data_IF_327969606788
#
_entry.id   IF_327969606788
#
_cell.length_a   1.000
_cell.length_b   1.000
_cell.length_c   1.000
_cell.angle_alpha   90.00
_cell.angle_beta   90.00
_cell.angle_gamma   90.00
#
_symmetry.space_group_name_H-M   'P 1'
#
loop_
_entity.id
_entity.type
_entity.pdbx_description
1 polymer ?
#
# COMPACT_ATOMS: atom_id res chain seq x y z
N UNK A 1 -31.97 -18.78 9.92
CA UNK A 1 -31.74 -17.75 9.93
C UNK A 1 -30.03 -18.30 9.66
N UNK A 2 -29.17 -18.04 8.18
CA UNK A 2 -28.49 -18.38 8.34
C UNK A 2 -27.60 -17.38 8.45
N UNK A 3 -26.66 -16.80 9.52
CA UNK A 3 -25.59 -16.25 9.94
C UNK A 3 -24.97 -16.70 8.65
N UNK A 4 -24.53 -16.26 7.08
CA UNK A 4 -23.54 -15.68 6.51
C UNK A 4 -22.60 -14.99 7.23
N UNK A 5 -21.54 -15.65 8.16
CA UNK A 5 -20.32 -14.72 8.59
C UNK A 5 -19.80 -13.97 7.56
N UNK A 6 -19.93 -12.97 6.65
CA UNK A 6 -19.46 -12.04 5.44
C UNK A 6 -17.98 -12.59 5.99
N UNK A 7 -17.12 -13.57 4.85
CA UNK A 7 -15.54 -13.91 4.97
C UNK A 7 -15.16 -11.98 4.78
N UNK A 8 -14.89 -11.43 5.75
CA UNK A 8 -14.44 -10.61 6.53
C UNK A 8 -12.31 -10.93 5.93
N UNK A 9 -12.22 -11.91 5.42
CA UNK A 9 -10.58 -12.13 5.56
C UNK A 9 -10.05 -11.24 4.53
N UNK A 10 -10.41 -10.63 3.59
CA UNK A 10 -10.14 -9.52 3.24
C UNK A 10 -10.18 -8.23 3.24
N UNK A 11 -10.89 -7.83 4.82
CA UNK A 11 -10.80 -6.44 5.93
C UNK A 11 -9.71 -5.63 6.50
N UNK A 12 -9.83 -5.24 6.90
CA UNK A 12 -9.41 -3.86 7.30
C UNK A 12 -7.69 -4.19 8.37
N UNK A 13 -6.76 -3.47 7.53
CA UNK A 13 -5.46 -3.95 8.10
C UNK A 13 -4.71 -2.46 9.26
N UNK A 14 -3.68 -3.27 9.39
CA UNK A 14 -2.92 -2.15 10.93
C UNK A 14 -1.81 -1.33 9.68
N UNK A 15 -2.27 -0.51 9.64
CA UNK A 15 -1.18 0.64 9.03
C UNK A 15 -0.75 1.72 9.64
N UNK A 16 0.29 2.00 9.30
CA UNK A 16 1.39 2.82 10.86
C UNK A 16 0.82 4.12 10.48
N UNK A 17 0.27 5.13 11.99
CA UNK A 17 -0.23 6.31 11.81
C UNK A 17 0.46 7.28 11.52
N UNK A 18 2.28 7.62 11.62
CA UNK A 18 3.27 7.69 11.05
C UNK A 18 3.22 8.24 9.23
N UNK A 19 2.93 6.77 9.33
CA UNK A 19 2.68 7.50 7.34
C UNK A 19 1.64 8.07 6.69
N UNK A 20 0.41 8.54 7.48
CA UNK A 20 -0.91 8.89 7.76
C UNK A 20 -0.70 10.23 7.75
N UNK A 21 -0.27 10.32 8.79
CA UNK A 21 0.05 11.64 9.42
C UNK A 21 1.38 12.51 8.85
N UNK A 22 1.97 12.04 8.05
CA UNK A 22 3.40 13.01 6.99
C UNK A 22 2.47 13.55 6.20
N UNK A 23 3.04 14.94 6.25
CA UNK A 23 2.02 16.25 5.29
C UNK A 23 2.82 16.15 4.35
N UNK A 24 4.14 15.45 3.94
CA UNK A 24 4.79 15.70 2.74
C UNK A 24 4.47 14.41 1.99
N UNK A 25 3.66 13.50 2.06
CA UNK A 25 3.63 12.54 1.64
C UNK A 25 2.59 12.90 0.54
N UNK A 26 2.24 12.65 -0.51
CA UNK A 26 1.62 12.86 -1.72
C UNK A 26 0.37 11.40 -1.49
N UNK A 27 -0.93 11.95 -1.53
CA UNK A 27 -1.97 10.61 -1.34
C UNK A 27 -2.18 9.51 -1.33
N UNK A 28 -0.93 9.21 -2.98
CA UNK A 28 -0.96 8.16 -3.50
C UNK A 28 0.21 7.47 -3.09
N UNK A 29 1.34 8.08 -2.65
CA UNK A 29 2.14 7.35 -1.85
C UNK A 29 2.00 6.75 -0.49
N UNK A 30 1.01 7.12 -0.07
CA UNK A 30 0.31 6.51 1.56
C UNK A 30 -0.70 5.43 1.08
N UNK A 31 -1.19 5.46 -0.78
CA UNK A 31 -1.88 4.55 -0.96
C UNK A 31 -0.92 3.43 -1.37
N UNK A 32 0.48 3.41 -2.15
CA UNK A 32 1.33 2.34 -2.43
C UNK A 32 1.77 2.00 -0.89
N UNK A 33 2.03 2.84 0.14
CA UNK A 33 2.82 1.89 1.23
C UNK A 33 0.90 1.34 1.74
N UNK A 34 0.33 1.73 1.72
CA UNK A 34 -0.81 0.62 2.34
C UNK A 34 -0.69 -0.51 1.48
N UNK A 35 -1.01 -0.55 0.12
CA UNK A 35 -0.94 -1.64 -0.59
C UNK A 35 0.53 -2.67 -0.25
N UNK A 36 1.43 -1.87 -0.28
CA UNK A 36 2.98 -2.59 0.56
C UNK A 36 2.38 -3.36 1.54
N UNK A 37 2.15 -2.96 2.45
CA UNK A 37 1.39 -3.71 4.12
C UNK A 37 0.43 -4.60 4.13
N UNK A 38 -0.41 -5.08 2.54
CA UNK A 38 -1.39 -5.58 2.56
C UNK A 38 -0.11 -7.18 1.78
N UNK A 39 0.45 -6.80 1.70
CA UNK A 39 1.36 -8.37 1.29
C UNK A 39 2.65 -8.54 2.36
N UNK A 40 3.09 -7.97 3.50
CA UNK A 40 3.74 -7.94 4.19
C UNK A 40 3.66 -9.36 4.87
N UNK A 41 2.66 -9.72 5.38
CA UNK A 41 2.03 -11.21 6.04
C UNK A 41 2.42 -12.43 5.15
N UNK A 42 2.86 -12.32 3.78
CA UNK A 42 2.46 -13.13 2.57
C UNK A 42 4.19 -13.90 2.10
N UNK A 43 4.84 -13.16 2.59
CA UNK A 43 6.72 -13.47 2.48
C UNK A 43 6.80 -12.63 1.14
N UNK A 44 5.80 -12.04 0.40
CA UNK A 44 5.51 -11.75 -0.79
C UNK A 44 6.07 -10.10 -0.93
N UNK A 45 6.96 -9.74 -2.11
CA UNK A 45 7.18 -8.36 -2.48
C UNK A 45 6.50 -8.75 -3.77
N UNK A 46 5.31 -7.83 -3.82
CA UNK A 46 4.78 -7.69 -5.03
C UNK A 46 6.13 -6.41 -6.44
N UNK A 47 5.74 -7.27 -7.53
CA UNK A 47 6.64 -6.55 -8.70
C UNK A 47 6.42 -5.13 -9.02
N UNK A 48 7.41 -4.20 -9.16
CA UNK A 48 6.96 -2.88 -9.91
C UNK A 48 5.79 -3.10 -11.01
N UNK A 49 5.82 -3.87 -12.08
CA UNK A 49 4.85 -4.07 -12.79
C UNK A 49 3.37 -4.69 -12.34
N UNK A 50 3.66 -5.17 -11.80
CA UNK A 50 2.36 -6.05 -10.71
C UNK A 50 2.00 -4.48 -9.99
N UNK A 51 2.29 -3.91 -9.12
CA UNK A 51 1.86 -2.58 -8.36
C UNK A 51 1.53 -1.31 -9.30
N UNK A 52 2.03 -1.19 -10.44
CA UNK A 52 1.75 -0.26 -11.46
C UNK A 52 0.13 -0.67 -12.00
N UNK A 53 0.17 -2.27 -12.63
CA UNK A 53 -1.20 -2.80 -13.40
C UNK A 53 -2.45 -2.83 -11.82
N UNK A 54 -1.83 -2.89 -10.58
CA UNK A 54 -2.83 -3.44 -9.41
C UNK A 54 -3.33 -1.98 -8.81
N UNK A 55 -2.50 -0.54 -9.08
CA UNK A 55 -2.54 0.44 -8.90
C UNK A 55 -3.02 1.02 -10.11
N UNK A 56 -2.90 1.29 -10.77
CA UNK A 56 -3.54 1.78 -11.98
C UNK A 56 -2.74 2.42 -12.47
N UNK A 57 -1.08 2.81 -12.18
CA UNK A 57 -0.34 3.82 -12.24
C UNK A 57 0.51 3.79 -13.17
N UNK A 58 1.28 4.56 -13.71
CA UNK A 58 2.64 4.45 -14.51
C UNK A 58 4.00 4.28 -14.28
N UNK A 59 4.87 3.56 -14.46
CA UNK A 59 5.94 3.35 -14.10
C UNK A 59 6.94 4.25 -12.98
N UNK A 60 7.00 5.33 -14.04
CA UNK A 60 7.39 6.73 -13.84
C UNK A 60 6.55 7.73 -12.58
N UNK A 61 5.47 7.49 -12.68
CA UNK A 61 4.71 7.44 -11.07
C UNK A 61 4.88 6.76 -10.17
N UNK A 62 5.12 5.75 -9.99
CA UNK A 62 5.13 4.60 -9.50
C UNK A 62 6.93 5.13 -8.45
N UNK A 63 7.61 5.03 -9.64
CA UNK A 63 9.26 5.47 -8.95
C UNK A 63 9.15 6.56 -8.07
N UNK A 64 8.38 7.51 -8.33
CA UNK A 64 8.72 9.28 -8.05
C UNK A 64 7.90 8.44 -6.73
N UNK A 65 6.66 8.03 -6.32
CA UNK A 65 5.79 7.33 -5.52
C UNK A 65 7.17 6.93 -4.43
N UNK A 66 7.37 5.97 -4.61
CA UNK A 66 8.08 4.66 -4.11
C UNK A 66 10.08 6.01 -3.51
N UNK A 67 10.40 6.79 -3.90
CA UNK A 67 11.01 7.41 -3.95
C UNK A 67 10.99 8.22 -3.06
N UNK A 68 9.40 9.23 -2.83
CA UNK A 68 9.30 9.96 -1.42
C UNK A 68 8.60 8.83 -0.42
N UNK A 69 8.63 8.10 -0.46
CA UNK A 69 8.75 6.61 0.87
C UNK A 69 9.88 6.68 1.52
N UNK A 70 10.93 6.38 0.61
CA UNK A 70 12.17 5.56 0.75
C UNK A 70 13.15 7.23 1.44
N UNK A 71 13.27 8.17 0.79
CA UNK A 71 13.67 9.17 1.17
C UNK A 71 12.93 9.87 3.29
N UNK A 72 12.02 9.42 3.15
CA UNK A 72 11.31 9.89 4.75
C UNK A 72 11.36 7.88 4.91
N UNK A 73 12.03 7.72 5.32
CA UNK A 73 12.42 6.09 6.13
C UNK A 73 11.28 5.39 5.91
N UNK A 74 10.18 5.23 4.92
CA UNK A 74 8.97 4.23 5.37
C UNK A 74 8.85 3.50 4.37
N UNK A 75 10.10 3.25 3.37
CA UNK A 75 10.37 1.78 2.93
C UNK A 75 11.82 1.58 2.76
#
# INVERSE_FOLDING_TARGET
MNDRLIDVTGGYGTIYKQVMKEPKLSIEAKALYCYYMAYVGDNFIPSATQTCNDLMISYKRFKTLRTQLFERGFL
#
